data_IF_276562463577
#
_entry.id   IF_276562463577
#
_cell.length_a   1.000
_cell.length_b   1.000
_cell.length_c   1.000
_cell.angle_alpha   90.00
_cell.angle_beta   90.00
_cell.angle_gamma   90.00
#
_symmetry.space_group_name_H-M   'P 1'
#
loop_
_entity.id
_entity.type
_entity.pdbx_description
1 polymer ?
#
# COMPACT_ATOMS: atom_id res chain seq x y z
N UNK A 1 -22.94 20.47 -26.53
CA UNK A 1 -22.48 19.03 -27.30
C UNK A 1 -21.14 18.45 -25.92
N UNK A 2 -21.23 17.74 -25.03
CA UNK A 2 -19.87 17.35 -24.30
C UNK A 2 -19.28 16.82 -24.90
N UNK A 3 -17.82 17.36 -24.81
CA UNK A 3 -16.89 16.64 -25.58
C UNK A 3 -15.61 15.95 -24.29
N UNK A 4 -15.07 14.89 -24.00
CA UNK A 4 -14.41 14.38 -23.10
C UNK A 4 -12.48 14.23 -23.88
N UNK A 5 -11.93 14.71 -23.45
CA UNK A 5 -10.59 14.79 -23.70
C UNK A 5 -9.55 13.81 -22.65
N UNK A 6 -9.24 12.92 -23.00
CA UNK A 6 -8.68 11.64 -22.09
C UNK A 6 -7.32 11.42 -22.49
N UNK A 7 -6.61 12.28 -21.66
CA UNK A 7 -5.01 12.00 -21.25
C UNK A 7 -5.14 10.46 -20.35
N UNK A 8 -3.99 9.62 -20.57
CA UNK A 8 -3.55 8.60 -19.88
C UNK A 8 -1.83 8.46 -19.80
N UNK A 9 -1.97 9.18 -18.52
CA UNK A 9 -0.64 8.65 -17.81
C UNK A 9 -0.32 9.30 -16.35
N UNK A 10 -1.21 10.41 -15.71
CA UNK A 10 -0.70 10.61 -14.22
C UNK A 10 -1.62 11.23 -13.32
N UNK A 11 -2.75 10.66 -13.94
CA UNK A 11 -3.65 10.74 -12.50
C UNK A 11 -5.16 11.62 -13.47
N UNK A 12 -6.35 11.24 -13.08
CA UNK A 12 -7.65 11.31 -13.70
C UNK A 12 -8.03 12.89 -13.37
N UNK A 13 -7.53 13.81 -14.21
CA UNK A 13 -8.61 15.03 -14.48
C UNK A 13 -9.71 14.70 -15.28
N UNK A 14 -10.52 15.19 -14.84
CA UNK A 14 -12.18 15.35 -15.30
C UNK A 14 -12.20 16.93 -15.61
N UNK A 15 -12.79 17.29 -17.46
CA UNK A 15 -12.48 18.55 -17.65
C UNK A 15 -14.12 18.74 -17.86
N UNK A 16 -14.47 19.75 -17.92
CA UNK A 16 -16.24 19.75 -18.06
C UNK A 16 -16.58 21.31 -18.37
N UNK A 17 -16.59 21.05 -19.79
CA UNK A 17 -16.65 22.76 -20.08
C UNK A 17 -17.93 23.03 -20.54
N UNK A 18 -18.52 24.20 -20.86
CA UNK A 18 -19.51 24.91 -22.23
C UNK A 18 -19.53 25.14 -22.60
N UNK A 19 -19.43 25.17 -24.36
CA UNK A 19 -19.41 25.34 -25.32
C UNK A 19 -20.61 26.64 -26.09
N UNK A 20 -20.48 27.87 -26.02
CA UNK A 20 -21.55 28.82 -26.52
C UNK A 20 -21.42 28.88 -27.93
N UNK A 21 -22.24 29.28 -28.81
CA UNK A 21 -22.05 29.88 -29.89
C UNK A 21 -22.94 31.06 -29.76
N UNK A 22 -22.22 32.43 -29.99
CA UNK A 22 -22.01 33.44 -30.05
C UNK A 22 -21.91 34.03 -31.45
N UNK A 23 -22.71 34.83 -31.85
CA UNK A 23 -22.62 35.15 -33.29
C UNK A 23 -21.54 34.40 -34.59
N UNK A 24 -21.85 33.40 -34.78
CA UNK A 24 -20.91 32.44 -35.41
C UNK A 24 -19.89 31.67 -34.99
N UNK A 25 -19.03 32.47 -33.52
CA UNK A 25 -17.98 32.14 -33.59
C UNK A 25 -18.28 31.19 -31.59
N UNK A 26 -17.27 29.94 -31.50
CA UNK A 26 -17.53 29.07 -30.23
C UNK A 26 -16.50 29.89 -29.60
N UNK A 27 -17.24 30.21 -28.48
CA UNK A 27 -16.49 30.80 -26.76
C UNK A 27 -16.76 29.92 -25.95
N UNK A 28 -15.81 29.95 -25.09
CA UNK A 28 -16.13 28.58 -24.00
C UNK A 28 -15.99 29.86 -22.46
N UNK A 29 -16.92 29.32 -22.61
CA UNK A 29 -18.07 29.97 -20.99
C UNK A 29 -17.12 29.83 -19.59
N UNK A 30 -17.18 28.93 -19.21
CA UNK A 30 -16.60 28.06 -18.10
C UNK A 30 -16.25 26.86 -18.14
N UNK A 31 -14.77 26.85 -17.21
CA UNK A 31 -13.74 25.81 -17.61
C UNK A 31 -13.60 25.11 -15.72
N UNK A 32 -14.30 24.12 -15.50
CA UNK A 32 -14.27 23.36 -14.00
C UNK A 32 -12.85 22.46 -14.83
N UNK A 33 -12.41 22.53 -13.67
CA UNK A 33 -10.99 21.45 -13.43
C UNK A 33 -11.03 20.73 -11.51
N UNK A 34 -11.58 19.61 -11.88
CA UNK A 34 -12.02 18.93 -10.63
C UNK A 34 -11.14 17.97 -10.07
N UNK A 35 -10.06 17.89 -9.64
CA UNK A 35 -8.89 17.29 -8.83
C UNK A 35 -10.34 16.02 -8.11
N UNK A 36 -10.55 14.70 -8.81
CA UNK A 36 -10.85 13.53 -8.00
C UNK A 36 -9.57 13.26 -6.69
N UNK A 37 -9.97 13.47 -5.54
CA UNK A 37 -9.26 13.10 -4.60
C UNK A 37 -8.51 11.72 -4.62
N UNK A 38 -6.89 11.66 -4.57
CA UNK A 38 -6.36 10.84 -4.74
C UNK A 38 -6.72 9.99 -3.43
N UNK A 39 -7.46 9.05 -2.94
CA UNK A 39 -7.08 8.64 -2.01
C UNK A 39 -5.84 7.24 -2.28
N UNK A 40 -4.71 7.61 -1.62
CA UNK A 40 -3.81 6.70 -1.62
C UNK A 40 -3.93 6.27 -0.22
N UNK A 41 -4.50 5.20 -0.37
CA UNK A 41 -4.35 3.71 0.84
C UNK A 41 -2.99 3.66 0.52
N UNK A 42 -1.98 4.06 1.67
CA UNK A 42 -0.18 3.82 1.30
C UNK A 42 -0.63 2.96 2.93
N UNK A 43 -1.05 1.67 2.41
CA UNK A 43 -0.95 0.90 3.45
C UNK A 43 0.88 0.42 3.85
N UNK A 44 1.57 1.06 4.94
CA UNK A 44 2.82 0.97 5.59
C UNK A 44 2.98 -0.21 6.10
N UNK A 45 4.12 -0.91 6.17
CA UNK A 45 3.35 -2.39 6.40
C UNK A 45 4.81 -3.06 6.49
N UNK A 46 5.20 -4.38 7.44
CA UNK A 46 5.99 -5.35 7.30
C UNK A 46 5.28 -6.82 6.42
N UNK A 47 6.09 -7.03 5.83
CA UNK A 47 5.68 -8.57 5.07
C UNK A 47 6.97 -9.38 4.82
N UNK A 48 7.01 -10.96 4.82
CA UNK A 48 7.85 -11.53 4.27
C UNK A 48 7.77 -12.93 4.63
N UNK A 49 8.57 -13.76 4.50
CA UNK A 49 8.46 -15.13 4.27
C UNK A 49 9.47 -15.50 4.93
N UNK A 50 8.97 -16.33 6.28
CA UNK A 50 9.85 -17.75 7.20
C UNK A 50 10.30 -18.91 6.55
N UNK A 51 11.16 -19.55 6.44
CA UNK A 51 11.86 -20.37 5.97
C UNK A 51 12.69 -21.25 6.94
N UNK A 52 13.20 -22.28 6.61
CA UNK A 52 13.81 -23.34 7.99
C UNK A 52 14.99 -23.15 6.87
N UNK A 53 16.20 -22.88 7.49
CA UNK A 53 17.83 -22.38 6.91
C UNK A 53 17.96 -23.69 6.74
N UNK A 54 18.06 -24.77 7.16
CA UNK A 54 18.74 -26.25 6.94
C UNK A 54 17.79 -26.79 5.68
N UNK A 55 16.64 -26.89 5.04
CA UNK A 55 15.73 -27.71 4.67
C UNK A 55 15.19 -26.10 3.71
N UNK A 56 15.38 -25.47 3.70
CA UNK A 56 14.73 -24.08 2.88
C UNK A 56 13.06 -24.24 2.56
N UNK A 57 12.64 -24.84 3.64
CA UNK A 57 11.27 -25.49 3.75
C UNK A 57 10.69 -24.21 4.51
N UNK A 58 9.14 -23.73 3.69
CA UNK A 58 8.50 -23.13 4.75
C UNK A 58 8.14 -23.26 6.33
N UNK A 59 8.16 -22.26 7.38
CA UNK A 59 7.55 -22.33 8.29
C UNK A 59 5.95 -21.81 8.69
N UNK A 60 5.60 -23.02 8.60
CA UNK A 60 4.12 -22.54 8.95
C UNK A 60 3.80 -22.17 10.44
N UNK A 61 3.10 -21.16 11.05
CA UNK A 61 2.45 -21.07 12.45
C UNK A 61 4.19 -20.16 13.14
N UNK A 62 4.43 -20.16 12.71
CA UNK A 62 5.42 -19.53 13.32
C UNK A 62 5.23 -17.82 14.00
N UNK A 63 4.94 -17.72 15.04
CA UNK A 63 4.81 -16.41 15.67
C UNK A 63 5.87 -15.44 15.05
N UNK A 64 5.17 -14.07 14.42
CA UNK A 64 6.45 -13.06 14.13
C UNK A 64 5.12 -11.92 15.02
N UNK A 65 6.09 -11.28 15.95
CA UNK A 65 6.20 -10.08 17.03
C UNK A 65 6.71 -8.84 16.75
N UNK A 66 6.21 -8.12 16.80
CA UNK A 66 6.57 -6.38 16.16
C UNK A 66 7.21 -6.13 18.20
N UNK A 67 8.33 -5.88 18.42
CA UNK A 67 8.64 -5.69 20.00
C UNK A 67 8.23 -4.36 19.76
N UNK A 68 7.56 -3.78 21.44
CA UNK A 68 7.29 -2.97 21.90
C UNK A 68 6.07 -2.59 21.26
N UNK A 69 5.26 -3.17 20.89
CA UNK A 69 3.88 -3.35 20.25
C UNK A 69 2.97 -4.15 20.47
N UNK A 70 1.41 -4.49 19.62
CA UNK A 70 0.58 -5.17 20.44
C UNK A 70 0.35 -5.50 18.98
N UNK A 71 1.37 -6.04 17.89
CA UNK A 71 1.03 -6.24 16.74
C UNK A 71 1.66 -7.68 16.58
N UNK A 72 1.00 -8.70 16.54
CA UNK A 72 1.28 -10.11 15.95
C UNK A 72 0.84 -10.43 14.81
N UNK A 73 1.39 -11.56 14.42
CA UNK A 73 1.04 -12.71 12.88
C UNK A 73 1.63 -13.59 13.11
N UNK A 74 0.70 -14.73 12.65
CA UNK A 74 1.36 -15.99 12.14
C UNK A 74 1.63 -16.14 11.31
N UNK A 75 2.66 -16.98 10.48
CA UNK A 75 2.70 -17.38 9.24
C UNK A 75 1.89 -18.36 8.90
N UNK A 76 1.62 -18.57 7.57
CA UNK A 76 0.66 -19.60 6.51
C UNK A 76 1.30 -20.80 6.59
N UNK A 77 0.59 -21.15 5.37
CA UNK A 77 1.07 -22.53 5.08
C UNK A 77 2.16 -22.37 3.88
N UNK A 78 2.92 -21.46 3.33
CA UNK A 78 3.52 -20.97 2.24
C UNK A 78 4.35 -20.50 3.02
N UNK A 79 4.76 -20.13 4.51
CA UNK A 79 5.99 -19.44 5.47
C UNK A 79 5.05 -17.59 5.55
N UNK A 80 4.21 -17.31 5.03
CA UNK A 80 3.73 -15.83 4.69
C UNK A 80 3.40 -14.99 6.04
N UNK A 81 3.96 -13.87 6.28
CA UNK A 81 3.15 -13.22 7.10
C UNK A 81 3.42 -11.85 6.42
N UNK A 82 2.22 -11.07 7.40
CA UNK A 82 1.71 -9.18 6.41
C UNK A 82 1.52 -9.08 8.48
N UNK A 83 2.39 -7.62 8.30
CA UNK A 83 1.68 -6.47 9.06
C UNK A 83 0.89 -5.48 8.17
N UNK A 84 -0.19 -4.91 8.30
CA UNK A 84 -0.61 -3.56 7.70
C UNK A 84 -0.82 -2.56 8.17
N UNK A 85 -0.86 -1.34 8.39
CA UNK A 85 -1.54 -0.05 8.83
C UNK A 85 -0.60 0.07 9.71
N UNK A 86 0.30 0.23 9.80
CA UNK A 86 1.59 0.21 11.00
C UNK A 86 1.87 1.79 10.76
N UNK A 87 1.98 2.40 12.31
CA UNK A 87 1.97 3.54 12.29
C UNK A 87 3.90 3.91 11.70
N UNK A 88 4.41 4.82 11.16
CA UNK A 88 5.50 5.00 10.50
C UNK A 88 7.08 4.89 11.56
N UNK A 89 8.10 4.51 11.57
CA UNK A 89 9.10 4.34 12.41
C UNK A 89 9.53 3.15 12.33
N UNK A 90 10.48 2.75 13.41
CA UNK A 90 11.70 1.75 13.44
C UNK A 90 10.85 0.50 14.07
N UNK A 91 11.30 -0.56 13.93
CA UNK A 91 10.54 -1.60 13.93
C UNK A 91 11.24 -2.86 14.39
N UNK A 92 11.45 -3.79 15.67
CA UNK A 92 11.93 -4.99 16.02
C UNK A 92 11.28 -6.06 15.73
N UNK A 93 11.62 -6.63 14.60
CA UNK A 93 10.18 -8.04 14.85
C UNK A 93 11.33 -9.30 14.89
N UNK A 94 10.46 -10.12 15.76
CA UNK A 94 10.94 -11.62 16.93
C UNK A 94 9.93 -12.32 16.03
N UNK A 95 10.64 -13.48 15.84
CA UNK A 95 10.17 -14.80 15.17
C UNK A 95 10.31 -15.97 16.49
N UNK A 96 9.41 -16.46 16.61
CA UNK A 96 9.37 -17.69 17.72
C UNK A 96 8.23 -18.62 17.02
N UNK A 97 9.03 -20.06 17.15
CA UNK A 97 8.84 -21.10 16.70
C UNK A 97 8.84 -21.66 17.71
N UNK A 98 8.29 -23.39 18.19
CA UNK A 98 8.60 -24.49 18.78
C UNK A 98 9.50 -25.09 18.31
N UNK A 99 10.71 -25.72 19.11
CA UNK A 99 11.47 -26.13 17.98
C UNK A 99 12.48 -25.46 17.08
N UNK A 100 12.67 -24.16 17.11
CA UNK A 100 13.51 -23.23 16.66
C UNK A 100 13.84 -22.36 17.99
N UNK A 101 15.24 -21.96 16.82
CA UNK A 101 15.81 -20.87 17.57
C UNK A 101 15.24 -19.61 17.69
N UNK A 102 14.96 -18.84 18.67
CA UNK A 102 14.37 -17.30 18.17
C UNK A 102 15.45 -16.16 17.17
N UNK A 103 14.45 -15.94 16.47
CA UNK A 103 15.17 -14.89 15.38
C UNK A 103 14.83 -13.55 15.66
N UNK A 104 15.53 -12.74 15.72
CA UNK A 104 15.61 -11.31 16.22
C UNK A 104 15.69 -10.52 14.88
N UNK A 105 15.05 -9.50 14.11
CA UNK A 105 15.77 -8.18 13.26
C UNK A 105 15.23 -7.08 13.73
N UNK A 106 16.20 -6.17 13.93
CA UNK A 106 16.12 -4.74 14.17
C UNK A 106 16.50 -4.10 13.36
N UNK A 107 15.85 -2.76 13.72
CA UNK A 107 15.88 -1.49 12.16
C UNK A 107 15.53 -2.12 11.03
N UNK A 108 13.94 -1.97 11.17
CA UNK A 108 13.28 -2.15 9.90
C UNK A 108 12.46 -1.09 10.19
N UNK A 109 12.59 -0.13 8.92
CA UNK A 109 11.91 1.23 8.61
C UNK A 109 10.59 1.00 7.82
N UNK A 110 9.67 2.00 8.54
CA UNK A 110 8.05 1.94 7.60
C UNK A 110 8.41 3.25 7.76
N UNK A 111 8.29 3.54 6.53
CA UNK A 111 8.43 4.81 5.79
C UNK A 111 6.89 5.30 4.80
#
# INVERSE_FOLDING_TARGET
MQYLYKDLSEGRVEVVFEMLKEKGFWHISDVFVTTLPAVLVVEHGIQGFVRDEKTGQPVEGALVYLSGTEFSAKTDSSGFYRFLNLPLGTYTVLFVKDGYVLKTITGLEVL
#
